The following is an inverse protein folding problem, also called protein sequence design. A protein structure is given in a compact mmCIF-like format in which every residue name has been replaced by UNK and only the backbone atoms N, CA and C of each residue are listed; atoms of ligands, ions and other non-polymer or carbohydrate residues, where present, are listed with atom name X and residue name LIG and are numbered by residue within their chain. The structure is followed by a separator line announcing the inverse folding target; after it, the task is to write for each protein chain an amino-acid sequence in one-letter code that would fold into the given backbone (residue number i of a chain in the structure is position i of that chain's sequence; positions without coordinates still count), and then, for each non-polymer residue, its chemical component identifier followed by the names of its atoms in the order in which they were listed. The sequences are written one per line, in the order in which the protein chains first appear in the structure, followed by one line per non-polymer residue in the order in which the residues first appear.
data_IF_046311516813
#
_entry.id   IF_046311516813
#
_cell.length_a   1.000
_cell.length_b   1.000
_cell.length_c   1.000
_cell.angle_alpha   90.00
_cell.angle_beta   90.00
_cell.angle_gamma   90.00
#
_symmetry.space_group_name_H-M   'P 1'
#
loop_
_entity.id
_entity.type
_entity.pdbx_description
1 polymer ?
#
# COMPACT_ATOMS: atom_id res chain seq x y z
N UNK A 1 -15.52 6.08 -12.11
CA UNK A 1 -15.15 5.11 -11.68
C UNK A 1 -15.35 4.88 -9.99
N UNK A 2 -16.03 4.38 -9.26
CA UNK A 2 -15.98 4.56 -8.13
C UNK A 2 -15.29 4.37 -7.52
N UNK A 3 -14.07 4.29 -6.51
CA UNK A 3 -13.13 3.78 -5.57
C UNK A 3 -13.07 2.28 -4.56
N UNK A 4 -14.19 1.77 -4.79
CA UNK A 4 -14.86 1.03 -4.15
C UNK A 4 -14.56 -0.16 -5.38
N UNK A 5 -14.49 0.16 -6.23
CA UNK A 5 -13.93 -1.00 -7.94
C UNK A 5 -12.51 -1.35 -7.69
N UNK A 6 -11.60 -0.29 -7.55
CA UNK A 6 -10.36 -0.90 -7.54
C UNK A 6 -10.23 -1.33 -6.54
N UNK A 7 -10.63 -1.25 -5.40
CA UNK A 7 -10.53 -1.65 -4.44
C UNK A 7 -10.86 -3.41 -4.26
N UNK A 8 -11.99 -3.79 -4.67
CA UNK A 8 -12.32 -4.85 -5.43
C UNK A 8 -11.58 -5.69 -6.25
N UNK A 9 -10.84 -5.09 -7.24
CA UNK A 9 -9.66 -5.27 -8.28
C UNK A 9 -8.69 -5.96 -7.22
N UNK A 10 -8.07 -5.05 -6.35
CA UNK A 10 -6.77 -5.38 -5.49
C UNK A 10 -7.20 -6.44 -4.92
N UNK A 11 -8.55 -6.85 -4.11
CA UNK A 11 -8.50 -8.00 -3.32
C UNK A 11 -9.13 -8.97 -4.10
N UNK A 12 -9.22 -9.17 -5.35
CA UNK A 12 -9.94 -10.35 -6.28
C UNK A 12 -8.48 -10.92 -6.57
N UNK A 13 -7.81 -10.15 -7.33
CA UNK A 13 -6.40 -9.96 -7.82
C UNK A 13 -5.76 -10.20 -6.98
N UNK A 14 -5.81 -10.94 -5.69
CA UNK A 14 -4.73 -11.78 -4.76
C UNK A 14 -4.81 -12.57 -4.50
N UNK A 15 -3.22 -13.42 -5.05
CA UNK A 15 -3.62 -14.95 -4.62
C UNK A 15 -3.96 -15.55 -3.19
N UNK A 16 -3.94 -14.44 -2.49
CA UNK A 16 -4.08 -15.06 -0.41
C UNK A 16 -5.76 -15.33 -0.85
N UNK A 17 -6.45 -14.33 -1.81
CA UNK A 17 -7.98 -14.65 -2.00
C UNK A 17 -8.55 -16.00 -2.38
N UNK A 18 -7.54 -16.97 -3.52
CA UNK A 18 -8.18 -17.90 -3.98
C UNK A 18 -8.95 -19.51 -3.40
N UNK A 19 -9.61 -18.85 -2.52
CA UNK A 19 -10.06 -19.85 -1.05
C UNK A 19 -10.84 -18.81 0.12
N UNK A 20 -11.57 -18.73 -0.08
CA UNK A 20 -12.58 -17.89 0.78
C UNK A 20 -12.23 -18.99 2.01
N UNK A 21 -11.23 -18.44 3.35
CA UNK A 21 -10.71 -19.35 4.25
C UNK A 21 -11.60 -19.33 5.02
N UNK A 22 -12.42 -20.81 5.19
CA UNK A 22 -13.76 -20.78 5.90
C UNK A 22 -13.21 -20.62 7.57
N UNK A 23 -12.18 -20.70 8.30
CA UNK A 23 -11.96 -20.47 9.28
C UNK A 23 -11.91 -19.42 10.12
N UNK A 24 -11.94 -17.87 8.79
CA UNK A 24 -11.82 -16.71 9.46
C UNK A 24 -13.57 -16.74 9.72
N UNK A 25 -14.81 -17.66 9.55
CA UNK A 25 -16.10 -17.38 9.91
C UNK A 25 -16.49 -18.56 11.01
N UNK A 26 -15.03 -18.94 11.83
CA UNK A 26 -15.25 -19.86 12.84
C UNK A 26 -15.06 -18.08 14.27
N UNK A 27 -15.78 -19.02 15.29
CA UNK A 27 -15.68 -18.64 16.33
C UNK A 27 -13.47 -17.82 16.73
N UNK A 28 -13.31 -16.57 17.03
CA UNK A 28 -12.29 -16.19 17.32
C UNK A 28 -11.86 -16.89 18.28
N UNK A 29 -10.63 -17.50 18.04
CA UNK A 29 -9.51 -18.42 19.15
C UNK A 29 -9.38 -16.93 20.47
N UNK A 30 -9.03 -17.21 21.51
CA UNK A 30 -8.84 -16.35 22.49
C UNK A 30 -7.78 -15.52 22.34
N UNK A 31 -7.96 -14.06 22.35
CA UNK A 31 -7.18 -13.14 22.27
C UNK A 31 -5.12 -13.61 22.72
N UNK A 32 -4.44 -13.46 21.62
CA UNK A 32 -3.21 -13.37 21.89
C UNK A 32 -2.98 -12.12 22.11
N UNK A 33 -2.71 -11.25 23.51
CA UNK A 33 -2.61 -10.06 23.83
C UNK A 33 -2.97 -8.81 23.31
N UNK A 34 -4.09 -8.14 23.76
CA UNK A 34 -4.55 -6.95 22.99
C UNK A 34 -3.97 -6.08 22.72
N UNK A 35 -3.95 -5.17 21.59
CA UNK A 35 -3.23 -3.73 21.51
C UNK A 35 -4.27 -2.76 22.33
N UNK A 36 -3.47 -1.61 22.46
CA UNK A 36 -4.75 -0.77 22.69
C UNK A 36 -4.37 -0.08 21.79
N UNK A 37 -5.21 1.04 21.47
CA UNK A 37 -4.80 2.07 20.89
C UNK A 37 -3.63 2.78 21.33
N UNK A 38 -2.98 2.61 20.67
CA UNK A 38 -0.83 2.83 21.17
C UNK A 38 -0.30 2.08 21.72
N UNK A 39 -1.06 0.87 21.86
CA UNK A 39 0.10 -0.68 22.95
C UNK A 39 -0.34 -1.64 21.57
N UNK A 40 0.88 -2.63 21.56
CA UNK A 40 1.29 -3.98 21.38
C UNK A 40 1.48 -4.57 22.85
N UNK A 41 0.88 -5.95 23.38
CA UNK A 41 1.50 -7.18 23.56
C UNK A 41 1.93 -8.42 22.95
N UNK A 42 3.36 -8.60 22.84
CA UNK A 42 4.46 -9.66 22.87
C UNK A 42 5.47 -9.49 24.10
N UNK A 43 6.00 -10.25 23.63
CA UNK A 43 6.91 -10.44 25.32
C UNK A 43 8.03 -9.35 25.02
N UNK A 44 8.28 -8.53 24.41
CA UNK A 44 8.91 -6.77 24.88
C UNK A 44 7.88 -5.89 24.72
N UNK A 45 8.58 -4.71 25.81
CA UNK A 45 6.97 -4.28 26.08
C UNK A 45 7.79 -2.93 25.05
N UNK A 46 6.69 -2.53 23.87
CA UNK A 46 7.22 -1.76 22.85
C UNK A 46 6.03 -0.60 22.91
N UNK A 47 6.85 0.50 22.63
CA UNK A 47 5.53 1.76 22.28
C UNK A 47 6.00 2.21 20.70
N UNK A 48 4.99 2.53 20.42
CA UNK A 48 5.00 3.26 19.26
C UNK A 48 4.33 4.53 19.11
N UNK A 49 5.28 5.91 18.54
CA UNK A 49 4.64 7.22 18.82
C UNK A 49 4.99 7.56 17.49
N UNK A 50 3.86 8.44 17.33
CA UNK A 50 3.97 9.56 15.98
C UNK A 50 3.18 11.08 16.52
N UNK A 51 4.18 11.92 15.65
CA UNK A 51 4.15 13.32 16.29
C UNK A 51 3.51 13.83 14.71
N UNK A 52 2.15 14.12 14.68
CA UNK A 52 1.87 14.91 13.74
C UNK A 52 2.34 15.66 13.03
N UNK A 53 2.42 15.96 11.63
CA UNK A 53 2.98 16.69 10.79
C UNK A 53 2.26 18.57 10.90
N UNK A 54 2.86 19.28 10.81
CA UNK A 54 2.14 20.49 10.57
C UNK A 54 0.89 20.59 9.20
N UNK A 55 1.39 19.53 8.30
CA UNK A 55 0.00 19.47 7.42
C UNK A 55 -1.36 18.87 7.92
N UNK A 56 -0.68 18.11 8.93
CA UNK A 56 -1.75 17.36 9.87
C UNK A 56 -2.44 17.98 11.19
N UNK A 57 -1.53 19.03 11.03
CA UNK A 57 -1.83 19.44 12.51
C UNK A 57 -3.19 20.97 11.86
N UNK A 58 -2.63 21.04 10.34
CA UNK A 58 -3.80 21.96 9.93
C UNK A 58 -4.94 21.35 9.83
N UNK A 59 -4.62 20.16 9.17
CA UNK A 59 -6.28 19.17 8.67
C UNK A 59 -6.79 18.70 10.06
N UNK A 60 -5.97 18.73 11.10
CA UNK A 60 -7.16 18.52 13.01
C UNK A 60 -7.88 20.34 12.66
N UNK A 61 -7.23 21.34 12.21
CA UNK A 61 -7.92 22.14 12.48
C UNK A 61 -8.71 22.77 11.72
N UNK A 62 -8.91 22.01 10.37
CA UNK A 62 -9.56 22.47 9.28
C UNK A 62 -11.12 21.39 9.83
N UNK A 63 -10.35 20.22 10.28
CA UNK A 63 -11.81 18.92 10.76
C UNK A 63 -12.67 20.04 11.63
N UNK A 64 -12.62 20.96 12.69
CA UNK A 64 -13.33 21.11 13.58
C UNK A 64 -13.70 22.28 13.20
N UNK A 65 -13.98 22.94 11.75
CA UNK A 65 -14.78 23.92 11.31
C UNK A 65 -15.56 23.41 10.13
N UNK A 66 -14.80 22.55 9.52
CA UNK A 66 -15.72 21.56 8.44
C UNK A 66 -15.38 20.15 8.51
N UNK A 67 -16.34 19.67 9.25
CA UNK A 67 -16.19 17.64 9.85
C UNK A 67 -15.93 17.14 8.44
N UNK A 68 -16.40 17.71 7.46
CA UNK A 68 -16.24 16.36 6.10
C UNK A 68 -14.77 16.86 5.60
N UNK A 69 -13.93 17.03 5.79
CA UNK A 69 -12.32 17.49 5.83
C UNK A 69 -12.15 16.14 6.53
N UNK A 70 -12.65 15.21 7.53
CA UNK A 70 -13.05 14.06 7.76
C UNK A 70 -11.09 13.38 8.79
N UNK A 71 -10.55 14.19 9.48
CA UNK A 71 -9.13 14.06 10.01
C UNK A 71 -9.65 14.41 11.76
N UNK A 72 -10.85 13.58 11.82
CA UNK A 72 -11.58 13.79 13.36
C UNK A 72 -10.51 12.87 14.41
N UNK A 73 -11.04 12.49 15.21
CA UNK A 73 -10.15 11.83 16.56
C UNK A 73 -10.67 10.65 16.12
N UNK A 74 -12.31 10.22 15.93
CA UNK A 74 -12.05 8.48 15.65
C UNK A 74 -11.28 7.70 14.88
N UNK A 75 -11.22 9.29 13.02
CA UNK A 75 -10.37 8.46 12.11
C UNK A 75 -9.01 8.19 12.99
N UNK A 76 -8.42 9.25 13.26
CA UNK A 76 -6.95 9.30 14.02
C UNK A 76 -6.39 7.98 14.89
N UNK A 77 -7.74 7.82 15.87
CA UNK A 77 -7.41 6.59 16.63
C UNK A 77 -7.48 4.78 15.94
N UNK A 78 -7.99 4.87 15.10
CA UNK A 78 -8.17 3.86 13.86
C UNK A 78 -6.74 3.95 12.69
N UNK A 79 -6.63 5.54 12.84
CA UNK A 79 -4.99 5.49 11.51
C UNK A 79 -4.05 5.09 12.53
N UNK A 80 -4.22 5.10 14.02
CA UNK A 80 -2.83 4.55 14.97
C UNK A 80 -2.70 2.99 14.78
N UNK A 81 -3.82 2.16 14.66
CA UNK A 81 -4.35 0.81 14.72
C UNK A 81 -3.36 0.64 13.44
N UNK A 82 -3.35 1.15 12.66
CA UNK A 82 -2.56 0.49 11.15
C UNK A 82 -1.19 1.26 11.37
N UNK A 83 -0.92 2.10 12.01
CA UNK A 83 0.66 2.55 12.43
C UNK A 83 1.27 0.85 12.65
N UNK A 84 0.53 0.62 13.83
CA UNK A 84 0.83 -0.31 14.84
C UNK A 84 0.79 -1.88 13.90
N UNK A 85 -0.05 -2.15 13.56
CA UNK A 85 -0.35 -2.93 11.47
C UNK A 85 0.51 -3.07 10.80
N UNK A 86 1.31 -1.88 10.35
CA UNK A 86 2.29 -1.61 9.18
C UNK A 86 3.92 -2.11 9.92
N UNK A 87 3.81 -1.31 11.68
CA UNK A 87 5.04 -1.27 12.19
C UNK A 87 5.36 -2.47 12.43
N UNK A 88 4.38 -3.93 12.71
CA UNK A 88 4.60 -4.82 13.33
C UNK A 88 4.05 -5.99 13.17
N UNK A 89 2.77 -6.08 11.91
CA UNK A 89 2.26 -7.42 11.25
C UNK A 89 2.99 -8.77 10.32
N UNK A 90 4.13 -7.86 10.29
CA UNK A 90 4.63 -8.81 9.64
C UNK A 90 5.45 -9.51 10.49
N UNK A 91 5.88 -9.30 11.49
CA UNK A 91 6.30 -9.99 13.10
C UNK A 91 5.91 -10.93 13.61
N UNK A 92 4.34 -10.30 13.71
CA UNK A 92 3.41 -11.36 14.68
C UNK A 92 3.52 -12.59 13.74
N UNK A 93 2.97 -12.10 12.13
CA UNK A 93 3.13 -13.43 11.42
C UNK A 93 4.18 -14.13 11.27
N UNK A 94 5.45 -13.87 11.85
CA UNK A 94 6.83 -14.34 11.47
C UNK A 94 6.73 -15.91 12.18
N UNK A 95 7.27 -16.98 11.72
CA UNK A 95 7.29 -18.23 11.57
C UNK A 95 6.34 -19.44 11.79
N UNK A 96 4.62 -18.60 11.31
CA UNK A 96 4.10 -19.52 10.91
C UNK A 96 3.58 -20.15 9.30
N UNK A 97 3.05 -21.45 9.12
CA UNK A 97 2.88 -22.63 8.21
C UNK A 97 1.72 -21.85 7.35
N UNK A 98 1.48 -22.27 6.61
CA UNK A 98 0.23 -22.54 5.57
C UNK A 98 -0.12 -23.69 6.01
N UNK A 99 -1.59 -23.18 6.56
CA UNK A 99 -2.56 -24.53 7.30
C UNK A 99 -2.84 -23.50 8.75
N UNK A 100 -1.86 -22.78 8.99
CA UNK A 100 -2.31 -22.21 10.69
C UNK A 100 -3.58 -21.10 10.93
N UNK A 101 -4.30 -21.32 12.13
CA UNK A 101 -5.16 -20.31 11.96
C UNK A 101 -4.37 -19.00 11.77
N UNK A 102 -5.34 -17.65 11.85
CA UNK A 102 -4.85 -16.40 12.16
C UNK A 102 -4.81 -15.93 13.26
N UNK A 103 -3.44 -15.16 13.59
CA UNK A 103 -3.20 -14.48 14.44
C UNK A 103 -4.16 -13.33 15.31
N UNK A 104 -4.88 -13.80 15.99
CA UNK A 104 -6.07 -12.94 16.54
C UNK A 104 -5.53 -11.87 17.87
N UNK A 105 -5.60 -10.51 16.84
CA UNK A 105 -5.44 -9.07 17.50
C UNK A 105 -6.25 -8.09 18.00
N UNK A 106 -6.69 -8.31 18.97
CA UNK A 106 -7.94 -6.94 19.24
C UNK A 106 -7.14 -5.60 19.92
N UNK A 107 -7.44 -4.48 19.25
CA UNK A 107 -7.56 -3.51 19.48
C UNK A 107 -8.45 -2.53 20.78
N UNK A 108 -7.77 -2.29 21.75
CA UNK A 108 -8.63 -1.72 22.87
C UNK A 108 -8.49 -0.17 22.69
N UNK A 109 -9.59 0.24 22.09
CA UNK A 109 -9.57 1.52 22.09
C UNK A 109 -10.33 2.32 22.84
N UNK A 110 -9.67 3.70 23.43
CA UNK A 110 -10.76 4.26 24.43
C UNK A 110 -11.86 5.60 23.58
N UNK A 111 -11.92 5.22 22.45
CA UNK A 111 -13.10 5.32 21.91
C UNK A 111 -14.34 4.22 21.24
N UNK A 112 -15.40 4.86 21.28
CA UNK A 112 -16.37 3.82 20.91
C UNK A 112 -16.73 3.96 19.65
N UNK A 113 -16.79 4.42 18.97
CA UNK A 113 -17.00 5.13 17.50
C UNK A 113 -16.09 4.79 16.57
N UNK A 114 -14.52 4.63 17.21
CA UNK A 114 -13.54 3.92 16.38
C UNK A 114 -13.56 2.38 17.08
N UNK A 115 -14.08 2.03 18.24
CA UNK A 115 -14.14 0.67 18.10
C UNK A 115 -14.99 -0.29 17.25
N UNK A 116 -16.35 0.92 17.15
CA UNK A 116 -17.51 0.40 16.03
C UNK A 116 -17.20 0.08 14.86
N UNK A 117 -16.26 1.49 14.34
CA UNK A 117 -16.12 1.22 12.83
C UNK A 117 -15.20 0.30 12.62
N UNK A 118 -14.13 -0.26 13.09
CA UNK A 118 -13.70 -1.24 13.30
C UNK A 118 -14.48 -2.89 12.86
N UNK A 119 -14.84 -2.77 14.15
CA UNK A 119 -15.76 -4.18 14.15
C UNK A 119 -16.52 -4.54 13.23
N UNK A 120 -17.77 -2.84 12.85
CA UNK A 120 -18.42 -3.23 11.65
C UNK A 120 -17.57 -3.40 10.11
N UNK A 121 -16.45 -2.94 10.38
CA UNK A 121 -15.55 -2.21 9.09
C UNK A 121 -16.27 -1.65 8.05
N UNK A 122 -16.99 -0.03 9.18
CA UNK A 122 -17.99 0.80 8.16
C UNK A 122 -17.61 2.30 8.98
N UNK A 123 -17.63 3.57 7.87
CA UNK A 123 -17.64 4.54 8.29
C UNK A 123 -18.55 5.56 7.34
N UNK A 124 -18.63 6.13 7.82
CA UNK A 124 -19.14 7.70 6.96
C UNK A 124 -17.58 8.45 6.27
N UNK A 125 -16.70 8.59 6.98
CA UNK A 125 -15.82 9.11 7.41
C UNK A 125 -14.65 8.34 6.05
N UNK A 126 -14.59 9.14 4.84
CA UNK A 126 -14.09 8.56 3.57
C UNK A 126 -12.29 8.48 3.71
N UNK A 127 -12.01 8.90 4.48
CA UNK A 127 -10.76 8.54 4.83
C UNK A 127 -10.32 7.28 6.43
N UNK A 128 -11.44 7.10 6.93
CA UNK A 128 -11.69 5.94 7.57
C UNK A 128 -11.95 4.72 7.14
N UNK A 129 -12.90 5.17 5.43
CA UNK A 129 -12.66 3.82 4.63
C UNK A 129 -11.05 3.29 4.31
N UNK A 130 -10.60 3.70 4.21
CA UNK A 130 -9.42 3.68 3.67
C UNK A 130 -8.06 2.99 4.25
N UNK A 131 -8.60 3.10 6.25
CA UNK A 131 -8.03 2.74 6.71
C UNK A 131 -8.37 1.38 6.97
N UNK A 132 -10.08 1.31 6.90
CA UNK A 132 -10.75 -0.51 7.36
C UNK A 132 -10.05 -0.60 6.06
N UNK A 133 -9.88 -0.43 4.96
CA UNK A 133 -9.93 -1.64 3.89
C UNK A 133 -8.55 -1.74 3.71
N UNK A 134 -7.61 -1.10 4.32
CA UNK A 134 -6.25 -1.14 4.26
C UNK A 134 -5.95 -2.21 5.69
N UNK A 135 -6.61 -2.27 6.87
CA UNK A 135 -6.49 -2.95 8.07
C UNK A 135 -7.09 -4.66 7.32
N UNK A 136 -8.29 -4.70 6.04
CA UNK A 136 -9.21 -5.68 5.86
C UNK A 136 -7.97 -6.39 4.40
N UNK A 137 -7.18 -5.65 4.11
CA UNK A 137 -5.72 -6.34 3.66
C UNK A 137 -4.98 -6.95 4.37
N UNK A 138 -4.35 -6.51 5.45
CA UNK A 138 -3.74 -6.88 5.94
C UNK A 138 -3.94 -7.91 7.26
N UNK A 139 -5.06 -8.29 7.45
CA UNK A 139 -5.73 -9.69 7.83
C UNK A 139 -5.41 -10.76 7.30
N UNK A 140 -5.03 -9.88 5.99
CA UNK A 140 -5.15 -11.34 4.78
C UNK A 140 -3.13 -11.28 4.44
N UNK A 141 -2.74 -10.23 4.34
CA UNK A 141 -1.10 -10.46 4.35
C UNK A 141 -0.65 -10.77 5.15
N UNK A 142 -0.71 -10.62 6.37
CA UNK A 142 0.00 -10.79 7.54
C UNK A 142 -0.94 -11.92 7.98
N UNK A 143 -1.63 -12.76 7.54
CA UNK A 143 -2.99 -13.58 8.09
C UNK A 143 -3.06 -13.67 9.76
N UNK A 144 -3.35 -12.31 9.68
CA UNK A 144 -3.94 -11.59 10.81
C UNK A 144 -5.50 -11.97 11.11
N UNK A 145 -6.41 -11.24 12.26
CA UNK A 145 -7.82 -11.61 12.46
C UNK A 145 -7.80 -10.46 14.08
N UNK A 146 -8.16 -9.12 12.93
CA UNK A 146 -8.58 -8.15 14.14
C UNK A 146 -10.04 -8.58 14.72
N UNK A 147 -10.11 -7.73 15.93
CA UNK A 147 -11.34 -6.87 16.57
C UNK A 147 -10.79 -5.63 17.24
N UNK A 148 -11.93 -4.90 17.68
CA UNK A 148 -11.59 -3.85 18.75
C UNK A 148 -12.67 -4.15 19.74
N UNK A 149 -11.93 -3.63 21.30
CA UNK A 149 -12.99 -3.60 22.43
C UNK A 149 -12.72 -2.31 22.47
N UNK A 150 -13.69 -1.82 23.87
CA UNK A 150 -13.43 -0.38 24.42
C UNK A 150 -12.58 -0.27 25.71
N UNK A 151 -11.52 0.55 25.84
CA UNK A 151 -10.70 0.62 27.45
C UNK A 151 -11.16 1.97 27.87
N UNK A 152 -11.95 1.54 29.40
CA UNK A 152 -12.46 2.91 29.74
C UNK A 152 -11.20 3.79 29.74
N UNK A 153 -11.19 5.51 30.11
CA UNK A 153 -10.44 6.26 29.79
C UNK A 153 -9.14 6.50 31.02
N UNK A 154 -10.08 5.67 32.47
CA UNK A 154 -9.48 5.60 33.55
C UNK A 154 -8.36 4.68 33.54
N UNK A 155 -8.97 3.98 32.47
CA UNK A 155 -7.34 2.19 32.59
C UNK A 155 -6.57 2.69 31.27
N UNK A 156 -7.00 4.05 30.52
CA UNK A 156 -6.15 4.41 29.45
C UNK A 156 -4.67 5.32 29.66
N UNK A 157 -4.29 5.30 31.29
CA UNK A 157 -3.17 6.09 31.23
C UNK A 157 -1.96 6.40 30.50
N UNK A 158 -1.51 5.29 30.05
CA UNK A 158 -0.44 5.55 29.20
C UNK A 158 -0.74 6.37 27.89
N UNK A 159 -1.62 5.47 27.41
CA UNK A 159 -2.14 6.39 25.66
C UNK A 159 -2.10 8.17 26.24
N UNK A 160 -2.74 8.27 27.28
CA UNK A 160 -3.54 9.34 27.70
C UNK A 160 -2.42 10.29 28.03
N UNK A 161 -1.27 9.75 28.71
CA UNK A 161 -0.18 10.25 29.10
C UNK A 161 0.57 10.81 27.72
N UNK A 162 0.88 9.71 27.18
CA UNK A 162 1.48 9.77 25.76
C UNK A 162 1.14 10.87 24.64
N UNK A 163 -0.18 11.26 24.51
CA UNK A 163 -0.55 11.59 23.48
C UNK A 163 -0.56 13.46 24.41
N UNK A 164 -0.66 13.46 25.76
CA UNK A 164 0.01 14.95 25.96
C UNK A 164 1.49 15.28 26.41
N UNK A 165 2.15 14.34 26.04
CA UNK A 165 3.77 14.59 26.57
C UNK A 165 4.32 15.89 26.25
N UNK A 166 3.83 16.47 25.12
CA UNK A 166 3.96 17.56 24.74
C UNK A 166 3.55 18.99 24.89
N UNK A 167 2.46 18.63 26.02
CA UNK A 167 1.63 19.91 26.26
C UNK A 167 1.67 19.53 27.77
N UNK A 168 1.94 18.74 28.49
CA UNK A 168 2.06 18.84 29.65
C UNK A 168 2.89 17.73 30.31
N UNK A 169 4.21 18.78 31.25
CA UNK A 169 5.16 18.86 32.02
C UNK A 169 4.89 16.79 33.25
N UNK A 170 3.85 17.33 33.66
CA UNK A 170 3.53 15.81 34.33
C UNK A 170 2.87 15.17 34.00
N UNK A 171 2.78 15.02 32.55
CA UNK A 171 2.05 13.90 31.76
C UNK A 171 3.06 13.40 30.69
N UNK A 172 4.25 14.25 30.47
CA UNK A 172 5.57 13.54 29.96
C UNK A 172 6.26 12.57 31.44
N UNK A 173 6.38 12.76 32.17
CA UNK A 173 6.91 12.35 33.62
C UNK A 173 6.28 11.15 33.64
N UNK A 174 4.82 11.20 33.74
CA UNK A 174 4.01 9.63 33.93
C UNK A 174 3.90 8.89 32.83
N UNK A 175 4.33 9.45 31.27
CA UNK A 175 4.29 8.64 30.40
C UNK A 175 5.97 7.71 30.28
N UNK A 176 7.16 8.39 30.81
CA UNK A 176 8.47 8.17 31.38
C UNK A 176 8.15 6.85 32.09
N UNK A 177 7.76 7.09 33.29
CA UNK A 177 7.68 6.21 34.71
C UNK A 177 7.10 5.44 34.05
N UNK A 178 5.66 5.58 33.35
CA UNK A 178 5.07 4.03 32.67
C UNK A 178 5.42 3.34 31.67
N UNK A 179 6.56 3.62 31.10
CA UNK A 179 7.15 3.21 29.81
C UNK A 179 8.12 3.06 30.23
N UNK A 180 9.47 2.83 31.72
CA UNK A 180 10.51 3.51 31.77
C UNK A 180 11.31 1.83 31.38
N UNK A 181 10.49 0.69 31.05
CA UNK A 181 11.17 -0.57 31.05
C UNK A 181 10.46 -1.15 29.17
N UNK A 182 10.34 0.07 28.37
CA UNK A 182 9.79 -0.11 27.02
C UNK A 182 10.63 0.09 26.38
N UNK A 183 11.05 -0.41 25.06
CA UNK A 183 11.89 0.00 24.15
C UNK A 183 10.72 0.92 22.82
N UNK A 184 11.74 1.76 22.54
CA UNK A 184 10.36 3.04 21.60
C UNK A 184 10.96 2.87 20.06
N UNK A 185 9.70 2.41 19.69
CA UNK A 185 10.24 1.75 18.15
C UNK A 185 9.50 3.17 16.74
N UNK A 186 10.59 3.98 16.77
CA UNK A 186 10.19 5.12 15.65
C UNK A 186 9.28 4.42 14.18
N UNK A 187 8.08 5.56 14.57
CA UNK A 187 7.26 4.92 13.04
C UNK A 187 8.55 5.14 11.85
N UNK A 188 8.90 4.74 11.04
CA UNK A 188 9.79 4.58 9.47
C UNK A 188 8.56 4.79 8.82
N UNK A 189 7.11 5.33 8.95
CA UNK A 189 6.45 5.81 7.80
C UNK A 189 5.93 7.31 7.92
N UNK A 190 6.00 7.89 6.48
CA UNK A 190 5.24 8.96 6.54
C UNK A 190 4.24 7.63 5.94
N UNK A 191 3.10 7.66 6.57
CA UNK A 191 2.12 6.96 6.24
C UNK A 191 0.95 7.51 5.17
N UNK A 192 0.75 8.58 4.97
CA UNK A 192 0.54 9.09 3.96
C UNK A 192 0.73 8.81 2.76
N UNK A 193 2.35 9.22 2.53
CA UNK A 193 3.05 9.08 1.33
C UNK A 193 3.14 7.67 1.50
N UNK A 194 3.62 6.78 1.80
CA UNK A 194 4.22 5.21 1.97
C UNK A 194 3.16 4.10 1.56
N UNK A 195 1.90 4.93 2.31
CA UNK A 195 0.44 4.27 2.11
C UNK A 195 0.02 4.29 0.97
N UNK A 196 -0.17 5.36 0.50
CA UNK A 196 -0.51 6.15 -0.83
C UNK A 196 0.28 5.24 -2.33
N UNK A 197 1.34 5.61 -2.15
CA UNK A 197 2.76 4.73 -2.51
C UNK A 197 2.54 3.25 -2.60
N UNK A 198 1.78 2.81 -1.73
CA UNK A 198 1.67 1.23 -1.34
C UNK A 198 0.76 1.06 -2.55
N UNK A 199 -0.51 1.88 -2.12
CA UNK A 199 -1.68 1.27 -2.75
C UNK A 199 -1.40 1.61 -3.77
N UNK A 200 -1.05 2.92 -4.21
CA UNK A 200 -0.61 2.61 -5.86
C UNK A 200 -0.16 1.76 -6.55
N UNK A 201 0.77 1.62 -5.95
CA UNK A 201 1.82 0.54 -6.58
C UNK A 201 1.20 -0.76 -6.44
N UNK A 202 0.36 -1.07 -5.92
CA UNK A 202 -0.32 -2.28 -5.47
C UNK A 202 -1.77 -2.03 -6.23
N UNK A 203 -2.14 -1.31 -6.84
CA UNK A 203 -2.99 -1.02 -7.50
C UNK A 203 -3.84 -2.18 -8.63
N UNK A 204 -2.99 -2.44 -9.17
CA UNK A 204 -2.69 -3.59 -10.29
C UNK A 204 -2.69 -5.31 -9.54
N UNK A 205 -3.32 -6.26 -10.38
CA UNK A 205 -3.20 -7.31 -10.00
C UNK A 205 -1.64 -7.48 -9.92
N UNK A 206 -1.72 -8.74 -9.08
CA UNK A 206 -0.11 -9.42 -8.49
C UNK A 206 0.13 -10.00 -10.04
N UNK A 207 -0.08 -10.46 -10.92
CA UNK A 207 0.61 -10.74 -12.19
C UNK A 207 0.76 -9.52 -13.03
N UNK A 208 -0.17 -8.57 -13.02
CA UNK A 208 0.48 -7.06 -13.93
C UNK A 208 1.23 -6.73 -13.04
N UNK A 209 1.24 -6.71 -11.64
CA UNK A 209 2.26 -5.71 -10.66
C UNK A 209 3.68 -6.66 -10.67
N UNK A 210 4.00 -7.88 -11.27
CA UNK A 210 5.15 -8.87 -11.72
C UNK A 210 5.69 -7.81 -12.87
N UNK A 211 4.72 -7.99 -14.12
CA UNK A 211 4.84 -7.57 -15.04
C UNK A 211 5.54 -5.64 -15.11
N UNK A 212 5.12 -4.92 -14.02
CA UNK A 212 5.55 -3.65 -13.96
C UNK A 212 6.80 -3.46 -13.56
N UNK A 213 7.14 -4.51 -12.46
CA UNK A 213 8.10 -4.44 -11.62
C UNK A 213 9.53 -5.05 -12.86
N UNK A 214 9.26 -5.85 -14.00
CA UNK A 214 10.19 -6.51 -14.69
C UNK A 214 9.95 -4.96 -15.81
N UNK A 215 8.98 -4.31 -16.19
CA UNK A 215 9.82 -3.10 -17.12
C UNK A 215 10.63 -1.95 -16.00
N UNK A 216 10.29 -1.86 -14.97
CA UNK A 216 10.83 -1.21 -14.55
C UNK A 216 12.69 -1.57 -13.80
N UNK A 217 12.48 -3.09 -13.98
CA UNK A 217 13.49 -3.46 -13.80
C UNK A 217 15.15 -3.13 -15.14
N UNK A 218 14.25 -3.44 -16.14
CA UNK A 218 14.59 -3.16 -17.92
C UNK A 218 14.92 -1.57 -17.86
N UNK A 219 13.87 -0.53 -17.39
CA UNK A 219 14.67 0.64 -17.43
C UNK A 219 15.80 1.27 -16.63
N UNK A 220 15.44 0.28 -15.21
CA UNK A 220 16.78 0.67 -14.86
C UNK A 220 18.20 0.12 -14.88
N UNK A 221 17.95 -1.09 -15.55
CA UNK A 221 19.21 -1.51 -16.08
C UNK A 221 19.71 -0.96 -17.06
N UNK A 222 18.71 -0.38 -18.14
CA UNK A 222 19.31 0.78 -19.48
C UNK A 222 19.54 1.54 -18.76
N UNK A 223 19.36 2.20 -18.13
CA UNK A 223 19.44 3.69 -17.63
C UNK A 223 21.02 3.46 -16.78
N UNK A 224 21.19 2.89 -15.62
CA UNK A 224 22.15 2.41 -14.95
C UNK A 224 23.50 2.06 -16.13
N UNK A 225 23.03 1.23 -16.97
CA UNK A 225 24.16 1.06 -18.30
C UNK A 225 25.14 1.97 -18.98
N UNK A 226 24.15 2.82 -18.98
CA UNK A 226 24.72 4.09 -19.91
C UNK A 226 24.85 5.66 -18.83
N UNK A 227 25.14 5.15 -17.81
CA UNK A 227 25.40 6.30 -16.45
C UNK A 227 24.30 7.03 -16.09
N UNK A 228 22.92 6.99 -16.83
CA UNK A 228 21.83 8.04 -16.53
C UNK A 228 21.17 7.94 -14.98
N UNK A 229 20.88 8.86 -14.79
CA UNK A 229 20.06 8.55 -13.58
C UNK A 229 18.60 7.92 -13.59
N UNK A 230 18.13 6.98 -13.23
CA UNK A 230 17.00 6.06 -13.05
C UNK A 230 15.94 7.07 -13.13
N UNK A 231 15.37 8.03 -12.44
CA UNK A 231 14.48 8.69 -12.12
C UNK A 231 14.77 9.84 -12.50
N UNK A 232 15.41 10.35 -13.44
CA UNK A 232 15.54 11.16 -14.31
C UNK A 232 15.13 12.85 -14.01
N UNK A 233 15.62 13.24 -12.15
CA UNK A 233 15.11 14.30 -11.56
C UNK A 233 15.76 15.67 -11.92
N UNK A 234 17.28 14.98 -12.40
CA UNK A 234 18.06 16.40 -12.62
C UNK A 234 18.22 16.37 -14.48
N UNK A 235 17.31 16.17 -15.00
CA UNK A 235 17.20 16.40 -16.77
C UNK A 235 16.12 16.95 -17.08
N UNK A 236 16.35 18.20 -17.95
CA UNK A 236 15.27 18.92 -18.42
C UNK A 236 14.12 17.90 -18.91
N UNK A 237 12.73 18.44 -19.71
CA UNK A 237 12.05 17.34 -20.16
C UNK A 237 12.60 17.25 -21.47
N UNK A 238 12.81 17.77 -22.07
CA UNK A 238 13.77 17.58 -23.49
C UNK A 238 15.10 16.78 -22.87
N UNK A 239 15.52 16.56 -22.35
CA UNK A 239 16.48 15.26 -21.95
C UNK A 239 15.61 14.02 -21.52
N UNK A 240 14.98 14.45 -20.53
CA UNK A 240 13.88 12.95 -20.40
C UNK A 240 13.05 12.34 -21.53
N UNK A 241 12.72 13.15 -22.72
CA UNK A 241 11.87 12.53 -23.35
C UNK A 241 12.70 11.57 -24.63
N UNK A 242 14.17 12.55 -24.79
CA UNK A 242 15.47 11.34 -25.46
C UNK A 242 15.89 10.32 -25.12
N UNK A 243 15.70 10.17 -23.22
CA UNK A 243 16.14 9.20 -22.83
C UNK A 243 15.13 8.13 -22.75
N UNK A 244 14.11 8.58 -22.88
CA UNK A 244 12.76 7.54 -22.99
C UNK A 244 12.80 6.98 -24.69
N UNK A 245 12.50 8.11 -25.79
CA UNK A 245 13.34 7.72 -27.40
C UNK A 245 14.03 6.79 -27.44
N UNK A 246 15.35 6.56 -26.90
CA UNK A 246 16.63 5.99 -27.10
C UNK A 246 16.15 4.73 -26.46
N UNK A 247 15.29 4.54 -25.16
CA UNK A 247 15.27 3.40 -24.84
C UNK A 247 13.69 2.70 -25.50
N UNK A 248 13.03 3.42 -26.18
CA UNK A 248 12.32 2.73 -27.22
C UNK A 248 12.84 2.27 -28.20
N UNK A 249 13.50 3.06 -28.88
CA UNK A 249 14.21 2.54 -30.41
C UNK A 249 15.11 1.42 -29.67
N UNK A 250 15.86 1.53 -28.55
CA UNK A 250 16.68 0.23 -28.35
C UNK A 250 15.93 -0.98 -28.12
N UNK A 251 14.89 -1.24 -27.37
CA UNK A 251 14.21 -2.47 -27.22
C UNK A 251 13.00 -2.75 -28.05
N UNK A 252 12.83 -1.56 -28.95
CA UNK A 252 12.53 -2.21 -30.20
C UNK A 252 13.51 -3.86 -31.05
N UNK A 253 14.62 -3.44 -30.90
CA UNK A 253 15.61 -4.54 -31.61
C UNK A 253 15.51 -4.87 -30.86
N UNK A 254 16.04 -4.64 -29.66
CA UNK A 254 16.69 -5.99 -28.57
C UNK A 254 15.57 -6.68 -27.32
N UNK A 255 14.34 -5.87 -27.45
CA UNK A 255 13.47 -6.63 -26.40
C UNK A 255 14.01 -6.88 -25.08
N UNK A 256 14.28 -5.77 -24.37
CA UNK A 256 14.77 -5.78 -22.89
C UNK A 256 15.82 -6.77 -22.56
N UNK A 257 16.60 -7.39 -22.74
CA UNK A 257 17.28 -8.15 -22.98
C UNK A 257 17.11 -9.46 -23.14
N UNK A 258 16.11 -9.87 -24.02
CA UNK A 258 16.00 -10.89 -25.03
C UNK A 258 16.50 -10.87 -26.46
N UNK A 259 17.52 -10.09 -26.66
CA UNK A 259 17.82 -9.74 -28.07
C UNK A 259 16.90 -10.46 -29.16
N UNK A 260 15.74 -9.75 -28.80
CA UNK A 260 14.84 -10.33 -29.95
C UNK A 260 14.26 -9.19 -30.34
N UNK A 261 13.45 -8.21 -31.51
CA UNK A 261 12.40 -7.37 -31.71
C UNK A 261 11.52 -7.95 -30.78
N UNK A 262 10.91 -6.84 -30.34
CA UNK A 262 9.22 -6.42 -29.43
C UNK A 262 8.55 -5.81 -30.75
N UNK A 263 7.21 -6.20 -30.50
CA UNK A 263 6.29 -5.57 -31.13
C UNK A 263 5.41 -4.17 -30.28
N UNK A 264 5.44 -3.05 -31.40
CA UNK A 264 4.51 -1.98 -30.83
C UNK A 264 3.91 -1.81 -28.98
N UNK A 265 3.12 -3.00 -29.15
CA UNK A 265 2.28 -3.24 -28.27
C UNK A 265 3.34 -3.48 -26.75
N UNK A 266 3.82 -4.30 -26.69
CA UNK A 266 4.48 -4.83 -25.77
C UNK A 266 5.92 -3.65 -25.19
N UNK A 267 6.10 -2.49 -26.37
CA UNK A 267 6.96 -1.42 -25.61
C UNK A 267 6.03 -0.48 -25.22
N UNK A 268 4.18 -0.07 -25.37
CA UNK A 268 3.52 0.78 -25.11
C UNK A 268 3.39 0.14 -23.58
N UNK A 269 2.95 -1.34 -23.14
CA UNK A 269 2.55 -1.73 -21.87
C UNK A 269 3.96 -1.95 -21.23
N UNK A 270 4.85 -1.68 -21.60
CA UNK A 270 6.33 -1.81 -20.88
C UNK A 270 6.42 -0.16 -20.03
N UNK A 271 6.01 0.89 -21.10
CA UNK A 271 6.01 2.32 -20.58
C UNK A 271 5.18 2.36 -19.70
N UNK A 272 3.67 2.22 -19.65
CA UNK A 272 2.64 2.36 -18.83
C UNK A 272 3.02 1.67 -17.57
N UNK A 273 3.87 0.50 -17.42
CA UNK A 273 4.14 0.29 -15.89
C UNK A 273 5.03 0.67 -15.42
N UNK A 274 6.27 0.87 -16.06
CA UNK A 274 7.23 2.00 -15.54
C UNK A 274 6.24 3.33 -15.11
N UNK A 275 5.95 3.90 -16.22
CA UNK A 275 4.97 5.00 -15.53
C UNK A 275 3.92 5.32 -14.61
N UNK A 276 3.78 3.55 -14.44
CA UNK A 276 2.51 3.27 -13.09
C UNK A 276 4.02 3.29 -11.91
N UNK A 277 4.86 3.00 -11.72
CA UNK A 277 5.68 3.00 -10.31
C UNK A 277 6.28 3.72 -10.28
N UNK A 278 6.34 5.00 -11.80
CA UNK A 278 7.03 6.39 -10.78
C UNK A 278 5.96 7.15 -10.53
N UNK A 279 4.29 6.92 -10.97
CA UNK A 279 3.20 7.62 -10.88
C UNK A 279 3.18 7.42 -8.89
N UNK A 280 3.22 6.27 -8.81
CA UNK A 280 3.42 5.67 -7.13
C UNK A 280 3.94 5.96 -6.67
N UNK A 281 5.46 6.70 -6.91
CA UNK A 281 6.46 7.07 -5.95
C UNK A 281 6.38 8.70 -6.36
N UNK A 282 5.33 9.30 -6.60
CA UNK A 282 4.96 10.83 -7.02
C UNK A 282 5.87 10.95 -7.90
N UNK A 283 6.92 10.25 -9.09
CA UNK A 283 7.44 10.77 -9.88
C UNK A 283 6.62 11.02 -11.18
N UNK A 284 6.94 11.87 -12.46
CA UNK A 284 6.66 12.24 -13.70
C UNK A 284 7.39 11.52 -14.50
N UNK A 285 6.99 10.43 -15.36
CA UNK A 285 7.55 10.14 -16.30
C UNK A 285 6.25 10.20 -17.36
N UNK A 286 7.30 10.74 -18.35
CA UNK A 286 6.20 11.46 -19.18
C UNK A 286 6.51 10.85 -20.54
N UNK A 287 5.55 8.93 -20.55
CA UNK A 287 5.03 8.67 -21.49
C UNK A 287 3.42 9.04 -22.42
N UNK A 288 3.56 9.62 -21.56
CA UNK A 288 2.11 10.17 -22.25
C UNK A 288 2.47 11.49 -23.18
N UNK A 289 3.70 12.13 -23.60
CA UNK A 289 3.96 12.96 -24.22
C UNK A 289 3.78 12.75 -25.77
N UNK A 290 3.62 13.92 -26.24
CA UNK A 290 3.04 13.85 -27.56
C UNK A 290 4.16 13.26 -28.79
N UNK A 291 5.33 13.72 -28.41
CA UNK A 291 6.54 12.78 -29.38
C UNK A 291 6.34 11.49 -28.85
N UNK A 292 6.51 10.87 -27.51
CA UNK A 292 6.49 9.60 -27.22
C UNK A 292 5.57 8.93 -28.35
N UNK A 293 3.82 9.36 -27.88
CA UNK A 293 2.91 8.73 -28.59
C UNK A 293 2.98 8.92 -30.04
N UNK A 294 3.37 9.71 -30.65
CA UNK A 294 4.16 9.72 -31.88
C UNK A 294 5.06 8.66 -32.19
N UNK A 295 5.82 8.67 -32.05
CA UNK A 295 6.97 7.07 -32.09
C UNK A 295 6.19 6.29 -31.81
N UNK A 296 5.24 5.67 -30.82
CA UNK A 296 4.64 4.61 -30.35
C UNK A 296 3.96 4.13 -31.50
N UNK A 297 3.04 5.40 -32.52
CA UNK A 297 2.41 5.34 -33.50
C UNK A 297 2.92 5.02 -34.96
N UNK A 298 3.61 5.32 -35.34
CA UNK A 298 5.14 4.84 -36.12
C UNK A 298 5.47 2.96 -35.95
N UNK A 299 5.59 3.11 -34.76
CA UNK A 299 5.98 1.63 -34.76
C UNK A 299 5.19 0.83 -34.69
N UNK A 300 4.06 0.81 -34.53
CA UNK A 300 2.64 -0.04 -34.27
C UNK A 300 2.47 0.15 -35.96
N UNK A 301 2.78 1.05 -36.98
CA UNK A 301 2.43 0.48 -38.38
C UNK A 301 3.34 -0.25 -38.71
N UNK A 302 4.73 -0.09 -38.06
CA UNK A 302 5.97 -1.41 -38.80
C UNK A 302 5.44 -2.75 -37.69
N UNK A 303 4.57 -2.98 -37.04
CA UNK A 303 4.23 -4.16 -36.57
C UNK A 303 3.72 -5.14 -37.92
N UNK A 304 4.41 -6.31 -38.13
CA UNK A 304 3.70 -7.56 -39.11
C UNK A 304 1.76 -7.42 -38.25
N UNK A 305 0.92 -7.74 -39.14
CA UNK A 305 -0.36 -7.81 -38.69
C UNK A 305 -0.25 -9.06 -37.80
N UNK A 306 -1.19 -8.76 -36.89
CA UNK A 306 -1.56 -10.21 -35.98
C UNK A 306 -2.50 -11.38 -36.91
N UNK A 307 -1.30 -12.41 -36.98
CA UNK A 307 -2.02 -13.65 -37.20
C UNK A 307 -2.23 -14.37 -36.11
N UNK A 308 -3.61 -14.34 -36.10
CA UNK A 308 -4.83 -15.10 -35.67
C UNK A 308 -4.54 -16.64 -36.13
N UNK A 309 -4.40 -17.15 -34.84
CA UNK A 309 -4.16 -18.90 -35.34
C UNK A 309 -5.38 -19.26 -35.54
N UNK A 310 -5.59 -19.68 -36.79
CA UNK A 310 -6.88 -20.30 -37.82
C UNK A 310 -7.65 -21.23 -36.60
N UNK A 311 -8.93 -21.09 -36.43
CA UNK A 311 -9.53 -21.47 -35.26
C UNK A 311 -9.68 -23.52 -36.25
N UNK A 312 -9.48 -24.38 -35.01
CA UNK A 312 -9.19 -25.61 -35.26
C UNK A 312 -10.36 -26.30 -36.41
N UNK A 313 -10.49 -26.70 -37.44
CA UNK A 313 -11.25 -26.82 -38.10
C UNK A 313 -11.79 -28.34 -37.32
N UNK A 314 -13.43 -28.42 -37.76
CA UNK A 314 -13.77 -29.42 -36.81
C UNK A 314 -13.30 -30.78 -37.61
N UNK A 315 -12.66 -31.04 -38.62
CA UNK A 315 -12.04 -32.10 -39.29
C UNK A 315 -11.03 -32.73 -38.35
N UNK A 316 -10.42 -31.75 -37.55
CA UNK A 316 -9.28 -32.27 -36.63
C UNK A 316 -10.14 -33.04 -35.04
N UNK A 317 -11.58 -32.89 -35.20
CA UNK A 317 -11.80 -33.07 -33.65
C UNK A 317 -12.72 -34.96 -34.55
N UNK A 318 -12.82 -35.15 -35.61
CA UNK A 318 -13.58 -36.49 -36.33
C UNK A 318 -12.59 -37.52 -36.22
N UNK A 319 -11.18 -37.22 -36.57
CA UNK A 319 -10.17 -38.33 -35.97
C UNK A 319 -9.53 -38.87 -34.85
#
# INVERSE_FOLDING_TARGET
MKQYLLWWSIILESPLLNGVPLRYFQAHPPPRDGCIGQRYMHPHCLVLRYKFTDEERSLIQATKINPSVGFDINYRKLLFCAFAVHTWGSRWSHGRCNGDAPVYVQFRIDNTSAVSWQNKLSSRNTRAQTVIRLLGHWELEFRLRFSATHVAGVENRIADAGSRINSSRTMSVLFDELTKDWSQVNSTVDVAEDLVNHLRARSVATSTFVKYKGALRAWHTWTTRRGIQPALLTCSTVVQLQHITDFILHDVQYGFGSNRPVRGATIACTLHGISHVFQAAGLLFPCNHPQVRMLLKGIYSLDAPVRHKAAVSSQLLEQ
#
